data_IF_292618501842
#
_entry.id   IF_292618501842
#
_cell.length_a   1.000
_cell.length_b   1.000
_cell.length_c   1.000
_cell.angle_alpha   90.00
_cell.angle_beta   90.00
_cell.angle_gamma   90.00
#
_symmetry.space_group_name_H-M   'P 1'
#
loop_
_entity.id
_entity.type
_entity.pdbx_description
1 polymer ?
#
# COMPACT_ATOMS: atom_id res chain seq x y z
N UNK A 1 21.31 11.39 -3.37
CA UNK A 1 20.85 10.96 -4.85
C UNK A 1 20.00 12.11 -4.86
N UNK A 2 19.81 12.94 -5.68
CA UNK A 2 18.80 13.62 -6.28
C UNK A 2 17.68 13.46 -7.31
N UNK A 3 16.55 14.22 -7.44
CA UNK A 3 15.24 13.69 -8.43
C UNK A 3 15.93 13.54 -9.67
N UNK A 4 16.51 13.87 -10.51
CA UNK A 4 17.12 13.85 -11.51
C UNK A 4 18.08 12.16 -11.77
N UNK A 5 19.05 11.92 -11.15
CA UNK A 5 19.55 10.87 -10.89
C UNK A 5 18.48 9.93 -10.40
N UNK A 6 17.91 9.93 -9.72
CA UNK A 6 16.50 8.58 -9.75
C UNK A 6 16.35 8.47 -10.95
N UNK A 7 15.46 9.49 -11.47
CA UNK A 7 14.54 8.81 -12.48
C UNK A 7 15.35 8.63 -13.66
N UNK A 8 17.11 8.78 -13.88
CA UNK A 8 17.91 8.05 -14.83
C UNK A 8 18.11 6.55 -13.94
N UNK A 9 18.47 6.56 -13.23
CA UNK A 9 19.13 4.82 -12.55
C UNK A 9 17.50 3.97 -12.69
N UNK A 10 16.30 4.62 -12.25
CA UNK A 10 14.85 3.59 -12.85
C UNK A 10 14.62 3.73 -14.05
N UNK A 11 15.25 4.69 -14.67
CA UNK A 11 15.37 4.48 -16.63
C UNK A 11 16.08 3.44 -16.98
N UNK A 12 17.50 3.27 -16.24
CA UNK A 12 18.27 2.31 -16.52
C UNK A 12 18.18 1.27 -15.99
N UNK A 13 17.36 0.82 -14.86
CA UNK A 13 16.71 -0.29 -13.96
C UNK A 13 16.10 -0.62 -15.04
N UNK A 14 14.85 -0.04 -15.69
CA UNK A 14 13.64 -0.47 -16.57
C UNK A 14 14.13 -1.02 -18.13
N UNK A 15 15.08 -0.38 -18.46
CA UNK A 15 16.28 -0.99 -19.91
C UNK A 15 17.16 -1.69 -19.73
N UNK A 16 17.66 -2.48 -18.74
CA UNK A 16 18.46 -3.40 -18.17
C UNK A 16 17.45 -4.48 -18.10
N UNK A 17 16.38 -4.57 -17.18
CA UNK A 17 15.48 -5.31 -17.22
C UNK A 17 14.93 -5.64 -18.67
N UNK A 18 14.66 -4.78 -19.06
CA UNK A 18 13.45 -5.17 -20.64
C UNK A 18 14.90 -5.98 -21.67
N UNK A 19 16.44 -5.66 -21.27
CA UNK A 19 17.63 -6.78 -21.83
C UNK A 19 17.57 -7.72 -21.80
N UNK A 20 17.45 -7.84 -20.23
CA UNK A 20 17.48 -9.39 -19.39
C UNK A 20 16.83 -10.27 -19.96
N UNK A 21 15.06 -9.74 -20.72
CA UNK A 21 14.17 -10.35 -20.67
C UNK A 21 14.22 -10.96 -22.35
N UNK A 22 15.26 -10.36 -23.09
CA UNK A 22 15.22 -10.98 -24.12
C UNK A 22 16.45 -11.66 -24.59
N UNK A 23 17.50 -11.92 -23.49
CA UNK A 23 18.41 -12.36 -23.69
C UNK A 23 18.46 -13.82 -23.65
N UNK A 24 19.36 -14.67 -23.14
CA UNK A 24 19.48 -15.55 -22.70
C UNK A 24 19.45 -15.71 -20.82
N UNK A 25 18.27 -16.38 -20.45
CA UNK A 25 17.76 -17.10 -19.17
C UNK A 25 19.40 -17.12 -17.90
N UNK A 26 20.70 -16.72 -18.41
CA UNK A 26 21.29 -17.27 -17.66
C UNK A 26 21.82 -15.81 -16.23
N UNK A 27 22.08 -16.57 -15.34
CA UNK A 27 21.63 -15.61 -13.94
C UNK A 27 22.67 -14.54 -14.12
N UNK A 28 24.34 -14.50 -14.95
CA UNK A 28 24.95 -13.74 -14.82
C UNK A 28 25.43 -13.14 -16.13
N UNK A 29 24.12 -12.81 -16.61
CA UNK A 29 23.73 -11.58 -17.90
C UNK A 29 24.34 -10.18 -17.31
N UNK A 30 25.56 -9.84 -18.34
CA UNK A 30 25.57 -7.85 -17.78
C UNK A 30 24.51 -6.97 -17.90
N UNK A 31 23.57 -7.24 -18.19
CA UNK A 31 22.29 -6.89 -18.36
C UNK A 31 21.37 -7.02 -16.82
N UNK A 32 21.41 -8.20 -16.35
CA UNK A 32 20.68 -8.89 -14.98
C UNK A 32 21.71 -7.81 -14.05
N UNK A 33 22.86 -7.97 -13.99
CA UNK A 33 23.55 -7.10 -12.61
C UNK A 33 23.88 -5.63 -13.52
N UNK A 34 23.76 -5.19 -14.17
CA UNK A 34 23.13 -3.65 -14.60
C UNK A 34 21.52 -2.99 -13.97
N UNK A 35 20.51 -4.24 -14.32
CA UNK A 35 19.45 -3.64 -13.37
C UNK A 35 19.27 -4.02 -11.88
N UNK A 36 20.33 -4.88 -11.51
CA UNK A 36 20.34 -5.24 -10.26
C UNK A 36 20.99 -4.10 -9.36
N UNK A 37 22.06 -3.90 -9.45
CA UNK A 37 22.83 -2.90 -9.03
C UNK A 37 22.19 -1.49 -9.29
N UNK A 38 21.34 -1.51 -10.49
CA UNK A 38 20.44 -0.19 -10.40
C UNK A 38 19.09 -0.09 -9.37
N UNK A 39 18.84 -1.46 -9.13
CA UNK A 39 17.76 -1.31 -8.21
C UNK A 39 17.95 -1.12 -6.58
N UNK A 40 19.38 -1.89 -6.00
CA UNK A 40 20.37 -1.44 -5.14
C UNK A 40 20.02 -0.02 -4.80
N UNK A 41 20.92 1.17 -6.23
CA UNK A 41 21.02 2.32 -5.32
C UNK A 41 19.60 2.91 -5.30
N UNK A 42 18.69 2.27 -6.17
CA UNK A 42 17.08 2.98 -5.79
C UNK A 42 16.67 2.57 -4.34
N UNK A 43 17.16 1.69 -3.83
CA UNK A 43 16.95 1.70 -2.42
C UNK A 43 17.23 2.34 -1.82
N UNK A 44 18.77 2.57 -1.77
CA UNK A 44 19.84 3.28 -0.86
C UNK A 44 19.18 5.28 -0.88
N UNK A 45 18.00 5.73 -1.88
CA UNK A 45 17.69 6.62 -2.54
C UNK A 45 16.81 7.45 -0.94
N UNK A 46 16.96 8.28 -0.63
CA UNK A 46 16.58 9.14 0.89
C UNK A 46 14.81 8.62 0.62
N UNK A 47 14.18 7.96 1.93
CA UNK A 47 12.57 7.77 1.88
C UNK A 47 11.90 9.30 1.50
N UNK A 48 12.31 10.13 1.81
CA UNK A 48 11.38 11.45 1.42
C UNK A 48 10.99 11.62 -0.13
N UNK A 49 12.59 11.09 -0.90
CA UNK A 49 12.62 11.11 -2.30
C UNK A 49 11.86 9.94 -2.88
N UNK A 50 12.62 8.69 -2.08
CA UNK A 50 11.77 7.94 -2.98
C UNK A 50 9.92 7.99 -2.89
N UNK A 51 9.47 8.12 -1.70
CA UNK A 51 8.09 8.68 -1.64
C UNK A 51 7.74 9.55 -2.38
N UNK A 52 8.32 10.64 -2.76
CA UNK A 52 7.53 11.79 -3.52
C UNK A 52 7.76 11.49 -4.68
N UNK A 53 8.93 10.77 -5.33
CA UNK A 53 8.84 10.07 -6.91
C UNK A 53 8.11 9.04 -6.94
N UNK A 54 7.37 8.22 -5.90
CA UNK A 54 6.05 6.82 -6.26
C UNK A 54 5.13 7.67 -6.50
N UNK A 55 4.46 8.42 -5.65
CA UNK A 55 3.02 9.65 -5.65
C UNK A 55 2.99 9.82 -6.75
N UNK A 56 4.32 10.79 -7.08
CA UNK A 56 4.16 12.09 -8.12
C UNK A 56 3.50 11.20 -9.74
N UNK A 57 2.27 12.13 -10.06
CA UNK A 57 1.30 11.39 -11.41
C UNK A 57 2.58 11.84 -12.52
N UNK A 58 2.68 12.90 -12.46
CA UNK A 58 3.97 12.67 -13.78
C UNK A 58 5.01 11.64 -13.90
N UNK A 59 5.29 10.66 -12.84
CA UNK A 59 5.96 9.83 -13.10
C UNK A 59 5.32 8.53 -13.06
N UNK A 60 4.17 8.22 -13.85
CA UNK A 60 3.53 6.78 -13.69
C UNK A 60 3.89 5.54 -14.35
N UNK A 61 5.08 5.78 -14.57
CA UNK A 61 6.16 4.47 -15.09
C UNK A 61 6.42 3.81 -13.58
N UNK A 62 6.56 4.68 -12.54
CA UNK A 62 7.49 4.50 -11.00
C UNK A 62 6.50 3.17 -10.84
N UNK A 63 5.52 3.75 -10.41
CA UNK A 63 4.29 2.86 -10.04
C UNK A 63 3.62 1.46 -10.95
N UNK A 64 3.64 1.98 -12.00
CA UNK A 64 3.37 0.77 -13.14
C UNK A 64 4.46 -0.29 -13.19
N UNK A 65 5.89 0.16 -13.02
CA UNK A 65 6.40 -0.51 -13.47
C UNK A 65 7.01 -1.96 -12.57
N UNK A 66 6.22 -2.17 -11.23
CA UNK A 66 6.38 -3.02 -10.32
C UNK A 66 6.02 -4.70 -11.16
N UNK A 67 5.36 -4.77 -11.94
CA UNK A 67 5.03 -5.96 -12.67
C UNK A 67 6.49 -6.45 -13.62
N UNK A 68 6.96 -5.65 -13.85
CA UNK A 68 8.44 -5.71 -14.58
C UNK A 68 9.47 -6.10 -13.93
N UNK A 69 9.91 -5.75 -12.66
CA UNK A 69 10.52 -6.55 -11.85
C UNK A 69 10.03 -7.56 -11.43
N UNK A 70 8.73 -7.82 -10.47
CA UNK A 70 8.05 -8.40 -9.32
C UNK A 70 7.74 -10.04 -10.40
N UNK A 71 7.61 -10.04 -11.44
CA UNK A 71 7.31 -11.13 -12.28
C UNK A 71 8.43 -11.36 -13.42
N UNK A 72 9.24 -10.83 -13.30
CA UNK A 72 10.56 -10.69 -14.03
C UNK A 72 10.98 -12.79 -13.98
N UNK A 73 11.37 -13.26 -15.05
CA UNK A 73 11.37 -14.42 -15.97
C UNK A 73 12.98 -15.01 -14.91
N UNK A 74 13.85 -13.89 -14.96
CA UNK A 74 15.04 -14.24 -14.10
C UNK A 74 14.91 -14.19 -12.58
N UNK A 75 15.30 -14.84 -11.85
CA UNK A 75 15.06 -14.95 -10.60
C UNK A 75 15.44 -13.84 -9.65
N UNK A 76 16.74 -13.51 -9.88
CA UNK A 76 17.65 -12.30 -9.19
C UNK A 76 17.07 -11.30 -9.66
N UNK A 77 16.70 -10.80 -10.46
CA UNK A 77 15.79 -9.33 -11.01
C UNK A 77 14.15 -9.20 -10.36
N UNK A 78 13.27 -10.85 -10.18
CA UNK A 78 12.69 -11.04 -9.53
C UNK A 78 12.27 -10.76 -8.19
N UNK A 79 13.74 -11.41 -7.46
CA UNK A 79 13.79 -11.12 -5.74
C UNK A 79 13.91 -10.08 -5.70
N UNK A 80 15.06 -8.85 -6.46
CA UNK A 80 15.20 -7.24 -5.94
C UNK A 80 13.99 -6.81 -6.31
N UNK A 81 13.52 -6.97 -7.13
CA UNK A 81 12.36 -6.20 -7.79
C UNK A 81 10.96 -6.40 -6.77
N UNK A 82 10.95 -7.44 -5.58
CA UNK A 82 10.15 -7.94 -4.68
C UNK A 82 10.38 -7.10 -3.75
N UNK A 83 11.72 -7.13 -3.34
CA UNK A 83 12.34 -5.89 -2.13
C UNK A 83 11.88 -4.78 -2.23
N UNK A 84 12.55 -4.31 -3.27
CA UNK A 84 12.12 -2.92 -3.75
C UNK A 84 10.62 -2.14 -3.88
N UNK A 85 9.94 -2.86 -4.07
CA UNK A 85 8.97 -2.62 -4.33
C UNK A 85 7.65 -2.79 -3.01
N UNK A 86 8.35 -3.91 -2.19
CA UNK A 86 8.16 -3.54 -0.75
C UNK A 86 8.56 -2.71 -0.32
N UNK A 87 9.28 -2.12 -0.09
CA UNK A 87 9.89 -0.49 0.46
C UNK A 87 8.89 0.12 -0.30
N UNK A 88 9.17 0.40 -1.17
CA UNK A 88 8.11 1.61 -1.65
C UNK A 88 6.63 1.28 -0.97
N UNK A 89 6.10 0.45 -1.07
CA UNK A 89 4.85 0.22 -0.10
C UNK A 89 4.85 0.67 1.32
N UNK A 90 5.52 0.18 1.81
CA UNK A 90 5.91 0.28 3.28
C UNK A 90 6.26 1.81 2.98
N UNK A 91 6.80 2.54 2.43
CA UNK A 91 6.94 4.39 2.74
C UNK A 91 5.13 4.77 2.33
N UNK A 92 4.64 3.70 1.14
CA UNK A 92 2.89 4.66 0.90
C UNK A 92 2.41 4.63 2.29
N UNK A 93 2.01 3.14 3.34
CA UNK A 93 1.67 3.16 4.13
C UNK A 93 1.99 3.58 5.44
N UNK A 94 3.37 3.76 5.43
CA UNK A 94 3.78 4.02 6.75
C UNK A 94 3.18 5.60 7.25
N UNK A 95 3.22 6.33 6.50
CA UNK A 95 2.91 7.82 5.92
C UNK A 95 1.39 8.13 6.03
N UNK A 96 0.34 6.72 5.63
CA UNK A 96 -0.68 7.26 5.81
C UNK A 96 -1.65 7.39 7.70
N UNK A 97 -0.30 6.34 8.54
CA UNK A 97 0.16 6.79 9.80
C UNK A 97 -0.16 8.23 10.23
N UNK A 98 1.25 8.33 9.48
CA UNK A 98 1.85 10.43 10.30
C UNK A 98 0.57 11.12 10.13
N UNK A 99 -0.29 11.27 8.76
CA UNK A 99 -1.27 12.21 8.73
C UNK A 99 -2.07 11.95 9.50
N UNK A 100 -2.27 10.73 10.13
CA UNK A 100 -3.61 10.56 11.38
C UNK A 100 -3.21 10.79 12.69
N UNK A 101 -1.59 11.38 13.23
CA UNK A 101 -0.96 11.94 14.31
C UNK A 101 -1.62 13.29 14.41
N UNK A 102 -2.13 14.17 13.79
CA UNK A 102 -2.79 15.20 14.20
C UNK A 102 -3.46 14.86 15.87
N UNK A 103 -3.24 15.67 16.82
CA UNK A 103 -3.56 15.76 18.07
C UNK A 103 -5.28 16.03 17.83
N UNK A 104 -5.62 14.09 17.96
CA UNK A 104 -7.59 14.29 18.62
C UNK A 104 -7.26 14.27 19.88
N UNK A 105 -7.83 15.67 20.24
CA UNK A 105 -8.29 15.87 21.34
C UNK A 105 -9.65 15.01 21.53
N UNK A 106 -9.29 13.92 22.57
CA UNK A 106 -10.62 13.16 23.23
C UNK A 106 -10.48 12.81 24.68
N UNK A 107 -11.49 13.37 24.90
CA UNK A 107 -11.45 13.06 26.65
C UNK A 107 -11.44 11.88 26.77
N UNK A 108 -11.01 11.12 27.78
CA UNK A 108 -10.76 9.36 28.07
C UNK A 108 -11.66 9.64 29.37
N UNK A 109 -12.50 8.51 28.63
CA UNK A 109 -13.35 8.28 29.68
C UNK A 109 -13.23 6.51 29.60
N UNK A 110 -12.96 6.25 31.12
CA UNK A 110 -12.09 4.51 31.00
C UNK A 110 -13.55 3.70 31.50
N UNK A 111 -13.45 2.68 30.50
CA UNK A 111 -14.19 1.31 30.83
C UNK A 111 -15.37 0.37 31.72
N UNK A 112 -15.54 -0.09 30.88
CA UNK A 112 -15.85 -1.90 31.29
C UNK A 112 -17.60 -1.47 32.14
N UNK A 113 -18.54 -1.93 31.38
CA UNK A 113 -19.49 -2.96 31.67
C UNK A 113 -20.69 -2.90 30.98
N UNK A 114 -20.75 -2.32 29.45
CA UNK A 114 -21.69 -2.43 28.64
C UNK A 114 -21.33 -2.53 27.59
N UNK A 115 -20.84 -4.11 27.02
CA UNK A 115 -20.07 -5.08 25.84
C UNK A 115 -20.98 -5.54 24.91
N UNK A 116 -22.11 -5.48 25.54
CA UNK A 116 -23.09 -6.71 24.69
C UNK A 116 -24.59 -5.90 23.63
N UNK A 117 -25.04 -4.73 24.87
CA UNK A 117 -26.33 -3.71 23.95
C UNK A 117 -25.44 -2.96 22.79
N UNK A 118 -24.58 -2.18 23.29
CA UNK A 118 -23.63 -1.51 22.55
C UNK A 118 -23.13 -1.76 21.09
N UNK A 119 -23.08 -3.20 20.92
CA UNK A 119 -21.88 -3.35 19.91
C UNK A 119 -22.99 -3.25 19.05
N UNK A 120 -24.54 -3.91 18.90
CA UNK A 120 -25.56 -3.88 18.42
C UNK A 120 -26.21 -2.40 17.86
N UNK A 121 -26.44 -1.60 18.67
CA UNK A 121 -26.43 -0.48 18.49
C UNK A 121 -25.38 0.26 17.95
N UNK A 122 -23.96 0.10 17.74
CA UNK A 122 -23.24 0.50 16.55
C UNK A 122 -23.25 -0.05 15.19
N UNK A 123 -24.29 -1.22 15.14
CA UNK A 123 -24.23 -2.20 13.80
C UNK A 123 -24.66 -1.51 12.76
N UNK A 124 -26.23 -1.08 13.26
CA UNK A 124 -26.93 -0.25 12.48
C UNK A 124 -27.25 1.18 12.74
N UNK A 125 -27.43 2.31 11.19
CA UNK A 125 -27.66 3.21 11.14
C UNK A 125 -28.59 3.75 11.03
N UNK A 126 -29.69 2.86 10.72
CA UNK A 126 -31.16 2.87 10.30
C UNK A 126 -31.40 2.91 9.38
N UNK A 127 -30.66 2.91 8.55
CA UNK A 127 -30.19 3.36 7.00
C UNK A 127 -29.82 2.13 6.17
N UNK A 128 -30.80 1.54 5.87
CA UNK A 128 -30.51 0.06 5.04
C UNK A 128 -29.30 0.00 4.42
N UNK A 129 -29.29 1.15 3.79
CA UNK A 129 -28.51 1.33 2.49
C UNK A 129 -26.72 1.74 2.64
N UNK A 130 -26.57 2.63 4.00
CA UNK A 130 -25.23 2.26 4.74
C UNK A 130 -25.14 1.09 5.73
N UNK A 131 -25.75 0.34 6.03
CA UNK A 131 -25.79 -0.89 7.11
C UNK A 131 -25.15 -1.71 5.88
N UNK A 132 -25.49 -1.92 4.17
CA UNK A 132 -25.22 -2.67 3.09
C UNK A 132 -23.45 -2.30 3.24
N UNK A 133 -23.48 -0.79 2.86
CA UNK A 133 -21.98 -0.78 2.69
C UNK A 133 -21.26 -1.07 3.84
N UNK A 134 -20.96 -1.20 5.41
CA UNK A 134 -20.84 -1.47 5.86
C UNK A 134 -20.90 -2.45 6.20
N UNK A 135 -21.45 -3.80 5.68
CA UNK A 135 -20.82 -5.13 5.86
C UNK A 135 -20.22 -5.10 4.99
N UNK A 136 -20.49 -4.41 3.47
CA UNK A 136 -19.38 -4.90 2.20
C UNK A 136 -18.10 -4.75 3.13
N UNK A 137 -17.96 -3.51 3.43
CA UNK A 137 -16.92 -3.09 3.64
C UNK A 137 -15.83 -4.07 4.89
N UNK A 138 -16.89 -4.63 5.39
CA UNK A 138 -16.18 -5.19 6.78
C UNK A 138 -15.78 -6.60 6.08
N UNK A 139 -16.46 -7.13 5.08
CA UNK A 139 -16.87 -8.38 4.71
C UNK A 139 -15.05 -8.51 3.76
N UNK A 140 -14.97 -7.13 3.59
CA UNK A 140 -13.81 -7.48 2.63
C UNK A 140 -12.25 -6.99 3.29
N UNK A 141 -12.63 -6.30 4.08
CA UNK A 141 -11.53 -5.85 5.25
C UNK A 141 -10.78 -6.75 6.25
N UNK A 142 -12.34 -8.15 6.27
CA UNK A 142 -11.47 -9.05 7.02
C UNK A 142 -10.80 -10.04 6.44
N UNK A 143 -10.86 -10.02 5.34
CA UNK A 143 -9.62 -11.03 4.36
C UNK A 143 -8.45 -10.53 4.21
N UNK A 144 -8.67 -8.75 4.18
CA UNK A 144 -7.20 -7.97 3.89
C UNK A 144 -5.61 -8.87 4.38
N UNK A 145 -6.18 -9.16 6.22
CA UNK A 145 -5.16 -10.24 7.00
C UNK A 145 -4.11 -10.92 6.07
N UNK A 146 -4.93 -12.18 5.41
CA UNK A 146 -4.17 -12.98 4.50
C UNK A 146 -3.98 -12.87 3.25
N UNK A 147 -3.83 -11.41 2.32
CA UNK A 147 -3.18 -10.72 1.37
C UNK A 147 -2.19 -9.68 1.77
N UNK A 148 -1.84 -9.83 2.89
CA UNK A 148 -0.64 -8.66 3.64
C UNK A 148 0.74 -9.57 3.66
N UNK A 149 1.88 -8.90 2.63
CA UNK A 149 3.16 -9.17 3.18
C UNK A 149 3.51 -9.20 4.66
N UNK A 150 4.34 -10.14 5.24
CA UNK A 150 4.63 -11.01 6.41
C UNK A 150 4.81 -9.27 7.47
N UNK A 151 5.45 -8.38 6.99
CA UNK A 151 6.04 -7.46 7.45
C UNK A 151 4.97 -6.58 7.97
N UNK A 152 3.87 -6.51 7.66
CA UNK A 152 2.48 -5.83 7.73
C UNK A 152 1.05 -6.17 8.46
N UNK A 153 1.64 -7.58 8.81
CA UNK A 153 0.21 -8.63 9.10
C UNK A 153 -0.39 -8.29 9.99
N UNK A 154 0.61 -8.11 11.54
CA UNK A 154 0.48 -8.07 12.80
C UNK A 154 -0.43 -6.53 12.65
N UNK A 155 0.09 -5.24 12.28
CA UNK A 155 -0.52 -3.87 12.01
C UNK A 155 -2.24 -4.49 11.66
N UNK A 156 -2.27 -5.16 11.26
CA UNK A 156 -3.67 -5.68 10.01
C UNK A 156 -4.37 -6.20 11.36
N UNK A 157 -3.62 -6.99 11.41
CA UNK A 157 -4.90 -8.54 12.34
C UNK A 157 -4.97 -7.52 13.86
N UNK A 158 -4.34 -6.78 14.27
CA UNK A 158 -4.05 -5.78 15.34
C UNK A 158 -6.17 -4.93 15.35
N UNK A 159 -6.34 -4.82 14.01
CA UNK A 159 -7.24 -3.27 13.66
C UNK A 159 -8.96 -4.77 13.58
N UNK A 160 -9.41 -3.72 14.42
CA UNK A 160 -11.17 -4.29 14.15
C UNK A 160 -11.67 -3.84 12.63
N UNK A 161 -11.69 -5.26 11.85
CA UNK A 161 -11.85 -4.63 10.67
C UNK A 161 -13.89 -3.73 10.90
N UNK A 162 -14.67 -4.04 11.56
CA UNK A 162 -15.66 -3.41 11.98
C UNK A 162 -16.13 -2.16 12.14
N UNK A 163 -15.10 -1.92 12.71
CA UNK A 163 -14.68 -0.54 13.66
C UNK A 163 -13.59 0.14 12.21
N UNK A 164 -13.14 -0.14 11.42
CA UNK A 164 -12.64 0.44 10.01
C UNK A 164 -13.55 0.76 9.30
N UNK A 165 -14.49 -0.26 9.29
CA UNK A 165 -16.15 -0.31 7.92
C UNK A 165 -16.50 1.07 8.65
N UNK A 166 -16.90 0.58 9.55
CA UNK A 166 -17.63 2.05 10.05
C UNK A 166 -17.35 3.30 9.92
N UNK A 167 -16.35 3.95 10.49
CA UNK A 167 -15.10 5.16 9.65
C UNK A 167 -15.28 5.29 8.78
N UNK A 168 -15.24 4.28 7.32
CA UNK A 168 -14.75 4.66 6.73
C UNK A 168 -16.03 4.70 5.62
N UNK A 169 -17.44 4.05 6.21
CA UNK A 169 -18.65 4.12 5.65
C UNK A 169 -19.12 5.55 5.74
N UNK A 170 -18.57 5.91 7.45
CA UNK A 170 -19.28 7.29 7.76
C UNK A 170 -18.33 8.83 7.05
N UNK A 171 -17.11 8.38 6.71
CA UNK A 171 -16.60 9.36 5.94
C UNK A 171 -16.67 9.49 4.32
N UNK A 172 -17.01 8.35 3.70
CA UNK A 172 -17.72 8.27 2.58
C UNK A 172 -19.20 8.69 2.57
N UNK A 173 -20.01 8.52 3.25
CA UNK A 173 -21.35 9.32 3.57
C UNK A 173 -21.42 11.10 3.54
N UNK A 174 -20.57 11.33 3.99
CA UNK A 174 -19.99 12.36 4.88
C UNK A 174 -19.71 13.43 3.66
N UNK A 175 -18.60 12.60 2.60
CA UNK A 175 -18.18 13.19 1.64
C UNK A 175 -18.73 13.12 0.77
N UNK A 176 -19.74 12.15 0.68
CA UNK A 176 -20.52 11.82 -1.44
C UNK A 176 -21.84 11.87 -1.03
N UNK A 177 -22.28 12.03 0.12
CA UNK A 177 -23.70 11.88 0.20
C UNK A 177 -24.61 10.31 0.51
N UNK A 178 -25.60 10.52 0.25
CA UNK A 178 -25.95 8.88 0.22
C UNK A 178 -26.12 8.26 -1.34
N UNK A 179 -26.14 7.08 -0.61
CA UNK A 179 -25.40 6.10 -2.08
C UNK A 179 -27.35 5.01 -2.61
N UNK A 180 -27.90 6.33 -2.83
CA UNK A 180 -29.28 6.08 -3.47
C UNK A 180 -28.85 6.27 -4.70
N UNK A 181 -28.73 4.93 -5.73
CA UNK A 181 -28.50 5.15 -7.19
C UNK A 181 -30.10 4.60 -7.64
N UNK A 182 -30.00 6.08 -8.74
CA UNK A 182 -31.45 6.21 -9.03
C UNK A 182 -31.04 5.21 -10.49
#
# INVERSE_FOLDING_TARGET
>A
MEKQEFLELFEAATKAAKSAARGDNKSSSPAVSRCVEAMIRLREAPESLAYEMVIDITYPQIGKSHVLFTKHKNPRIQFEGKILYSLWLRYLYAMGRKQSSRPRDRPVVNKEKKLVDEKMISMTTGDSNRDKVREILHKSLSKVANEVVVGMKEGVVSCDSWSVAVLVESAMFEKLGSFEGT
#
